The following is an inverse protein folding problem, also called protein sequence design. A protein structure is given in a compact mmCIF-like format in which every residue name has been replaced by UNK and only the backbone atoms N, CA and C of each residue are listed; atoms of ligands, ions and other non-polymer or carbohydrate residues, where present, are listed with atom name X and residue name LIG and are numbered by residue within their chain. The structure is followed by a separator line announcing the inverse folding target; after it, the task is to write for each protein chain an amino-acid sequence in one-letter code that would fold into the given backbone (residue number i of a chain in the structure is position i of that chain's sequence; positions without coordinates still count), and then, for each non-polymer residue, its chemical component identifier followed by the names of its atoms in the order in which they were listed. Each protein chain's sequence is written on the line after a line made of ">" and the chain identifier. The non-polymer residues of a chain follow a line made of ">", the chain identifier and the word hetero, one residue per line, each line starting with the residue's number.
data_IF_008284265441
#
_entry.id   IF_008284265441
#
_cell.length_a   1.000
_cell.length_b   1.000
_cell.length_c   1.000
_cell.angle_alpha   90.00
_cell.angle_beta   90.00
_cell.angle_gamma   90.00
#
_symmetry.space_group_name_H-M   'P 1'
#
loop_
_entity.id
_entity.type
_entity.pdbx_description
1 polymer ?
#
# COMPACT_ATOMS: atom_id res chain seq x y z
N UNK A 1 -16.08 6.67 -4.38
CA UNK A 1 -15.31 6.85 -6.13
C UNK A 1 -14.60 7.63 -5.83
N UNK A 2 -12.80 7.43 -5.62
CA UNK A 2 -12.14 8.41 -5.36
C UNK A 2 -11.38 9.43 -6.98
N UNK A 3 -10.39 10.20 -6.62
CA UNK A 3 -10.30 11.56 -7.64
C UNK A 3 -8.63 11.72 -8.14
N UNK A 4 -8.60 12.10 -8.78
CA UNK A 4 -7.14 12.33 -9.58
C UNK A 4 -6.82 14.08 -8.72
N UNK A 5 -5.38 13.84 -8.70
CA UNK A 5 -5.28 15.35 -7.63
C UNK A 5 -3.49 14.74 -8.24
N UNK A 6 -3.13 16.59 -8.49
CA UNK A 6 -1.34 16.47 -8.93
C UNK A 6 -0.68 16.40 -8.48
N UNK A 7 0.62 15.91 -8.20
CA UNK A 7 1.88 16.54 -7.34
C UNK A 7 3.13 16.76 -7.72
N UNK A 8 3.81 17.66 -7.25
CA UNK A 8 4.93 17.94 -7.58
C UNK A 8 6.15 16.82 -7.65
N UNK A 9 6.70 16.60 -8.20
CA UNK A 9 8.13 16.13 -8.17
C UNK A 9 8.90 17.02 -7.76
N UNK A 10 9.84 16.34 -6.70
CA UNK A 10 10.62 17.43 -5.58
C UNK A 10 12.06 17.70 -6.09
N UNK A 11 12.05 16.80 -7.61
CA UNK A 11 13.48 17.37 -8.07
C UNK A 11 13.07 18.78 -9.28
N UNK A 12 11.55 19.16 -9.28
CA UNK A 12 11.67 19.99 -10.39
C UNK A 12 10.93 19.68 -11.65
N UNK A 13 11.62 18.24 -12.21
CA UNK A 13 10.98 17.79 -13.49
C UNK A 13 9.65 17.66 -13.81
N UNK A 14 8.35 18.12 -12.83
CA UNK A 14 7.35 18.32 -13.18
C UNK A 14 6.27 17.83 -12.38
N UNK A 15 5.26 17.47 -12.89
CA UNK A 15 4.12 16.97 -11.66
C UNK A 15 3.67 16.16 -12.27
N UNK A 16 3.05 15.04 -11.48
CA UNK A 16 2.26 13.48 -12.04
C UNK A 16 0.85 13.66 -11.29
N UNK A 17 0.28 12.91 -12.07
CA UNK A 17 -0.99 11.97 -11.07
C UNK A 17 -1.30 11.09 -10.62
N UNK A 18 -1.88 11.59 -9.41
CA UNK A 18 -1.92 10.32 -8.46
C UNK A 18 -3.69 10.07 -8.21
N UNK A 19 -4.56 9.21 -7.91
CA UNK A 19 -5.92 8.68 -7.16
C UNK A 19 -5.58 8.70 -6.03
N UNK A 20 -6.65 9.60 -5.79
CA UNK A 20 -6.76 9.79 -4.49
C UNK A 20 -8.47 9.00 -4.30
N UNK A 21 -8.33 8.36 -2.57
CA UNK A 21 -9.61 7.63 -2.77
C UNK A 21 -9.68 8.25 -0.76
N UNK A 22 -10.76 8.57 -0.78
CA UNK A 22 -10.92 8.73 0.68
C UNK A 22 -12.37 8.13 1.39
N UNK A 23 -11.73 7.83 3.06
CA UNK A 23 -12.67 7.09 3.59
C UNK A 23 -13.98 8.11 3.76
N UNK A 24 -15.22 7.17 4.75
CA UNK A 24 -16.57 7.94 4.57
C UNK A 24 -16.65 8.66 5.83
N UNK A 25 -15.57 9.17 6.65
CA UNK A 25 -15.41 9.86 7.76
C UNK A 25 -14.97 11.55 6.85
N UNK A 26 -14.31 11.13 5.85
CA UNK A 26 -13.37 12.50 5.08
C UNK A 26 -12.31 12.83 5.87
N UNK A 27 -11.36 11.68 6.68
CA UNK A 27 -10.62 11.92 7.13
C UNK A 27 -9.90 10.55 7.77
N UNK A 28 -8.54 10.31 7.72
CA UNK A 28 -7.73 8.84 8.37
C UNK A 28 -6.17 9.49 8.18
N UNK A 29 -5.55 7.88 8.81
CA UNK A 29 -3.96 7.98 8.41
C UNK A 29 -3.87 7.79 7.11
N UNK A 30 -3.01 8.80 6.41
CA UNK A 30 -2.40 8.60 5.09
C UNK A 30 -1.68 7.29 5.18
N UNK A 31 -1.34 6.56 3.35
CA UNK A 31 -0.91 5.69 3.56
C UNK A 31 -0.73 5.70 1.63
N UNK A 32 0.01 5.75 0.70
CA UNK A 32 0.72 5.49 -0.40
C UNK A 32 0.56 4.44 -0.76
N UNK A 33 0.08 4.10 -2.20
CA UNK A 33 0.33 2.23 -2.30
C UNK A 33 0.82 2.48 -3.83
N UNK A 34 1.71 1.63 -3.69
CA UNK A 34 3.04 1.79 -4.52
C UNK A 34 1.65 0.19 -5.42
N UNK A 35 2.15 0.93 -7.17
CA UNK A 35 1.72 0.15 -8.16
C UNK A 35 2.56 -1.13 -8.68
N UNK A 36 1.56 -2.03 -9.44
CA UNK A 36 2.01 -2.75 -10.35
C UNK A 36 2.63 -2.61 -11.47
N UNK A 37 2.93 -3.28 -12.38
CA UNK A 37 3.90 -2.78 -13.62
C UNK A 37 2.85 -2.60 -14.66
N UNK A 38 1.60 -2.60 -14.27
CA UNK A 38 0.55 -2.03 -14.85
C UNK A 38 -0.11 -1.17 -14.85
N UNK A 39 0.26 0.13 -13.75
CA UNK A 39 0.02 1.79 -13.68
C UNK A 39 -1.23 1.95 -12.87
N UNK A 40 -1.60 2.90 -12.98
CA UNK A 40 -3.02 3.00 -11.83
C UNK A 40 -4.16 2.60 -12.60
N UNK A 41 -4.08 1.64 -12.53
CA UNK A 41 -5.40 0.74 -13.42
C UNK A 41 -6.30 0.38 -12.51
N UNK A 42 -7.59 -0.08 -12.98
CA UNK A 42 -8.66 -0.46 -12.02
C UNK A 42 -8.49 -1.11 -11.17
N UNK A 43 -7.70 -2.21 -11.06
CA UNK A 43 -7.21 -3.12 -9.61
C UNK A 43 -6.66 -2.08 -8.80
N UNK A 44 -5.48 -1.04 -9.58
CA UNK A 44 -4.79 -0.69 -8.52
C UNK A 44 -5.88 0.81 -7.77
N UNK A 45 -6.84 1.10 -8.59
CA UNK A 45 -8.15 1.79 -7.86
C UNK A 45 -8.52 1.35 -6.74
N UNK A 46 -9.22 0.20 -6.87
CA UNK A 46 -10.28 -0.66 -6.44
C UNK A 46 -9.10 -1.22 -4.89
N UNK A 47 -7.93 -1.28 -5.22
CA UNK A 47 -7.43 -1.47 -3.92
C UNK A 47 -7.21 -0.01 -3.28
N UNK A 48 -6.92 0.78 -3.25
CA UNK A 48 -7.14 2.58 -3.05
C UNK A 48 -8.44 2.53 -1.99
N UNK A 49 -9.26 2.35 -3.37
CA UNK A 49 -11.10 2.28 -2.02
C UNK A 49 -11.08 1.17 -1.30
N UNK A 50 -10.25 -0.14 -1.47
CA UNK A 50 -10.75 -0.69 -0.18
C UNK A 50 -9.65 -0.23 0.64
N UNK A 51 -8.24 0.53 1.17
CA UNK A 51 -8.08 1.08 1.79
C UNK A 51 -8.65 2.49 2.49
N UNK A 52 -9.57 2.58 1.58
CA UNK A 52 -10.80 4.29 2.14
C UNK A 52 -11.52 3.38 3.06
N UNK A 53 -12.21 2.39 2.93
CA UNK A 53 -12.73 1.35 3.57
C UNK A 53 -12.50 1.11 5.05
N UNK A 54 -11.35 0.73 4.92
CA UNK A 54 -10.72 1.10 6.38
C UNK A 54 -10.13 2.16 7.12
N UNK A 55 -10.45 2.78 6.30
CA UNK A 55 -10.36 3.86 7.13
C UNK A 55 -9.55 5.27 6.84
N UNK A 56 -8.74 4.66 5.86
CA UNK A 56 -7.53 5.15 5.46
C UNK A 56 -7.59 6.76 4.27
N UNK A 57 -6.64 7.63 3.74
CA UNK A 57 -6.43 8.85 3.18
C UNK A 57 -5.83 7.78 2.04
N UNK A 58 -5.96 7.08 0.84
CA UNK A 58 -5.45 6.27 0.44
C UNK A 58 -4.66 7.15 -1.12
N UNK A 59 -3.74 6.93 -1.51
CA UNK A 59 -3.10 7.65 -2.58
C UNK A 59 -2.00 6.78 -3.65
N UNK A 60 -2.57 6.37 -4.72
CA UNK A 60 -1.83 5.71 -5.91
C UNK A 60 -1.02 6.72 -6.91
N UNK A 61 0.38 6.62 -7.00
CA UNK A 61 0.66 7.73 -7.30
C UNK A 61 0.87 6.64 -8.74
N UNK A 62 0.82 7.81 -10.01
CA UNK A 62 1.81 7.21 -11.61
C UNK A 62 3.13 6.67 -11.43
N UNK A 63 3.50 5.59 -11.19
CA UNK A 63 5.12 6.00 -10.83
C UNK A 63 5.93 5.60 -12.74
N UNK A 64 4.98 5.92 -13.49
CA UNK A 64 5.37 5.53 -14.84
C UNK A 64 5.10 7.38 -15.47
N UNK A 65 4.97 7.94 -14.82
CA UNK A 65 4.61 9.28 -15.53
C UNK A 65 6.05 9.81 -16.20
N UNK A 66 7.55 9.27 -16.03
CA UNK A 66 8.24 10.28 -16.59
C UNK A 66 9.22 9.27 -17.61
N UNK A 67 8.21 8.67 -17.93
CA UNK A 67 7.97 7.06 -19.12
C UNK A 67 6.72 7.91 -19.80
N UNK A 68 5.88 7.49 -19.63
CA UNK A 68 4.49 7.26 -20.54
C UNK A 68 3.42 8.13 -19.01
N UNK A 69 3.08 9.13 -18.93
CA UNK A 69 2.00 9.65 -18.21
C UNK A 69 0.60 9.14 -18.52
N UNK A 70 -0.32 8.67 -17.57
CA UNK A 70 -1.67 7.85 -17.39
C UNK A 70 -1.48 6.50 -17.84
N UNK A 71 0.00 5.87 -17.44
CA UNK A 71 -0.48 4.04 -17.76
C UNK A 71 -1.30 3.15 -17.17
N UNK A 72 -3.17 2.79 -18.19
CA UNK A 72 -3.36 2.03 -17.56
C UNK A 72 -4.01 1.25 -17.76
N UNK A 73 -3.16 -0.11 -18.05
CA UNK A 73 -2.92 -1.21 -18.60
C UNK A 73 -3.74 -2.41 -18.24
N UNK A 74 -4.66 -3.24 -18.90
CA UNK A 74 -5.23 -4.67 -18.63
C UNK A 74 -4.30 -5.36 -18.37
N UNK A 75 -4.33 -6.86 -18.43
CA UNK A 75 -4.00 -8.26 -18.20
C UNK A 75 -3.88 -8.74 -19.12
N UNK A 76 -3.90 -8.77 -20.90
CA UNK A 76 -3.67 -9.32 -21.77
C UNK A 76 -2.33 -9.73 -22.16
N UNK A 77 -2.15 -10.29 -23.30
CA UNK A 77 -0.95 -10.73 -23.63
C UNK A 77 -0.01 -9.02 -24.00
N UNK A 78 -0.71 -8.20 -24.95
CA UNK A 78 -0.23 -7.08 -25.01
C UNK A 78 -0.38 -5.86 -24.23
N UNK A 79 -1.25 -5.95 -22.91
CA UNK A 79 -0.86 -5.26 -22.28
C UNK A 79 0.18 -5.42 -20.90
N UNK A 80 0.21 -6.77 -21.03
CA UNK A 80 1.84 -7.46 -20.03
C UNK A 80 3.06 -7.19 -21.05
N UNK A 81 3.24 -7.48 -22.33
CA UNK A 81 4.46 -6.53 -23.16
C UNK A 81 5.09 -5.58 -22.86
N UNK A 82 3.71 -4.20 -23.20
CA UNK A 82 4.04 -2.68 -23.00
C UNK A 82 4.47 -2.55 -21.60
N UNK A 83 4.03 -3.65 -20.40
CA UNK A 83 4.21 -3.23 -18.93
C UNK A 83 5.33 -3.79 -18.33
N UNK A 84 6.12 -4.60 -18.92
CA UNK A 84 7.57 -5.32 -19.28
C UNK A 84 8.09 -4.37 -19.65
N UNK A 85 8.09 -3.16 -21.20
CA UNK A 85 8.95 -2.48 -21.62
C UNK A 85 9.06 -1.13 -20.56
N UNK A 86 7.77 -1.28 -20.45
CA UNK A 86 8.38 0.26 -18.93
C UNK A 86 8.78 -0.02 -18.14
N UNK A 87 8.79 -0.99 -17.45
CA UNK A 87 9.03 -1.88 -15.99
C UNK A 87 10.78 -2.32 -16.02
N UNK A 88 11.26 -2.53 -17.32
CA UNK A 88 12.61 -2.60 -17.99
C UNK A 88 13.55 -0.87 -17.92
N UNK A 89 12.34 -0.08 -18.15
CA UNK A 89 12.84 1.51 -18.66
C UNK A 89 12.78 2.26 -17.25
N UNK A 90 11.91 1.91 -16.20
CA UNK A 90 11.83 3.07 -15.07
C UNK A 90 12.98 2.67 -14.15
N UNK A 91 13.16 4.31 -13.64
CA UNK A 91 13.81 4.28 -12.47
C UNK A 91 13.69 4.34 -11.22
N UNK A 92 13.84 3.16 -10.22
CA UNK A 92 13.88 3.13 -8.97
C UNK A 92 14.44 4.02 -8.39
N UNK A 93 15.25 4.31 -8.35
CA UNK A 93 15.61 5.43 -7.13
C UNK A 93 14.88 6.94 -7.39
N UNK A 94 14.69 7.67 -8.81
CA UNK A 94 13.35 8.66 -8.92
C UNK A 94 12.06 8.35 -8.86
N UNK A 95 11.43 6.95 -8.49
CA UNK A 95 10.23 6.73 -8.59
C UNK A 95 10.31 6.34 -6.76
N UNK A 96 11.47 6.27 -5.96
CA UNK A 96 11.69 6.73 -4.82
C UNK A 96 11.36 7.65 -3.89
N UNK A 97 11.78 8.72 -5.02
CA UNK A 97 11.59 10.02 -4.84
C UNK A 97 10.60 10.87 -4.88
N UNK A 98 9.44 10.11 -5.90
CA UNK A 98 7.97 10.82 -6.21
C UNK A 98 7.35 9.64 -4.94
N UNK A 99 7.56 9.04 -4.31
CA UNK A 99 7.06 8.50 -3.42
C UNK A 99 7.27 9.34 -2.08
N UNK A 100 8.51 9.61 -2.04
CA UNK A 100 8.74 10.90 -0.94
C UNK A 100 7.67 11.84 -1.42
N UNK A 101 7.92 12.38 -2.23
CA UNK A 101 6.85 13.36 -2.97
C UNK A 101 5.45 13.36 -2.32
N UNK A 102 5.27 12.04 -2.35
CA UNK A 102 3.28 11.58 -2.41
C UNK A 102 3.70 11.51 -0.59
N UNK A 103 4.05 10.95 -0.01
CA UNK A 103 4.57 10.84 1.38
C UNK A 103 4.26 12.39 2.16
N UNK A 104 5.07 13.26 1.70
CA UNK A 104 4.73 14.74 2.29
C UNK A 104 3.59 15.93 1.69
N UNK A 105 3.20 15.23 0.42
CA UNK A 105 2.07 15.49 0.11
C UNK A 105 0.56 14.98 0.43
N UNK A 106 1.02 14.00 1.36
CA UNK A 106 -0.38 13.23 2.33
C UNK A 106 -0.08 14.32 3.77
N UNK A 107 1.00 14.59 4.30
CA UNK A 107 1.06 15.46 5.22
C UNK A 107 0.80 16.57 5.37
N UNK A 108 0.56 16.67 4.43
CA UNK A 108 0.29 18.55 4.03
C UNK A 108 -1.68 18.56 3.88
N UNK A 109 -2.32 17.58 3.63
CA UNK A 109 -3.45 17.38 3.62
C UNK A 109 -4.32 17.53 4.72
N UNK A 110 -5.64 18.35 5.15
CA UNK A 110 -6.61 17.97 5.96
C UNK A 110 -7.19 17.06 6.08
N UNK A 111 -7.30 16.03 5.07
CA UNK A 111 -8.01 15.25 5.14
C UNK A 111 -7.06 14.08 6.32
N UNK A 112 -5.84 14.27 6.60
CA UNK A 112 -4.96 12.96 6.57
C UNK A 112 -4.81 13.40 8.25
N UNK A 113 -4.63 12.81 9.35
CA UNK A 113 -5.21 12.90 10.89
C UNK A 113 -3.84 12.54 11.44
N UNK A 114 -2.75 11.93 10.80
CA UNK A 114 -1.62 11.69 11.92
C UNK A 114 -0.33 11.97 10.17
N UNK A 115 0.87 12.35 11.72
CA UNK A 115 1.98 12.84 11.12
C UNK A 115 2.73 11.62 10.17
N UNK A 116 2.36 10.14 10.52
CA UNK A 116 2.95 9.12 10.19
C UNK A 116 2.50 8.42 8.83
N UNK A 117 3.16 8.38 8.03
CA UNK A 117 2.27 7.69 6.83
C UNK A 117 2.76 6.36 6.50
N UNK A 118 2.00 5.65 5.92
CA UNK A 118 1.98 3.91 5.48
C UNK A 118 2.43 4.10 4.16
N UNK A 119 2.99 3.23 3.73
CA UNK A 119 2.93 2.31 2.20
C UNK A 119 2.59 0.74 2.28
N UNK A 120 2.03 0.68 0.62
CA UNK A 120 1.72 -0.76 0.90
C UNK A 120 2.01 -0.73 -0.76
N UNK A 121 2.59 -2.18 -1.27
CA UNK A 121 3.44 -1.68 -2.61
C UNK A 121 2.76 -3.44 -3.12
N UNK A 122 2.55 -3.51 -4.50
CA UNK A 122 2.23 -4.88 -5.20
C UNK A 122 3.37 -4.96 -5.80
N UNK A 123 4.27 -6.26 -6.39
CA UNK A 123 4.81 -6.70 -7.27
C UNK A 123 6.42 -5.33 -7.88
N UNK A 124 6.36 -5.14 -8.35
CA UNK A 124 6.99 -3.81 -8.65
C UNK A 124 6.91 -2.66 -7.34
N UNK A 125 5.69 -2.21 -6.57
CA UNK A 125 5.79 -2.14 -5.30
C UNK A 125 5.56 -2.53 -4.40
N UNK A 126 5.68 -4.05 -3.91
CA UNK A 126 6.63 -4.85 -3.08
C UNK A 126 7.46 -4.65 -2.86
N UNK A 127 8.28 -4.15 -4.16
CA UNK A 127 9.81 -3.94 -3.97
C UNK A 127 10.19 -2.34 -3.80
N UNK A 128 9.47 -1.58 -4.03
CA UNK A 128 9.57 -0.11 -3.74
C UNK A 128 9.04 0.21 -2.17
N UNK A 129 7.72 -1.13 -2.18
CA UNK A 129 7.62 -0.70 -0.19
C UNK A 129 9.20 -0.82 0.40
N UNK A 130 10.03 -2.32 -0.26
CA UNK A 130 11.53 -2.01 1.35
C UNK A 130 12.01 -1.13 0.59
N UNK A 131 12.14 -0.72 -0.54
CA UNK A 131 12.72 0.81 -0.42
C UNK A 131 12.50 2.16 -0.13
N UNK A 132 10.98 2.50 0.02
CA UNK A 132 10.34 3.02 0.57
C UNK A 132 10.76 3.17 2.46
N UNK A 133 10.99 1.74 2.95
CA UNK A 133 11.66 1.07 4.06
C UNK A 133 12.90 2.26 4.58
N UNK A 134 13.92 1.69 3.46
CA UNK A 134 15.28 2.37 3.63
C UNK A 134 15.21 3.51 3.34
N UNK A 135 14.97 3.90 2.60
CA UNK A 135 14.72 5.37 2.15
C UNK A 135 14.71 6.72 2.40
N UNK A 136 12.86 6.15 3.06
CA UNK A 136 12.17 7.68 3.28
C UNK A 136 12.07 7.49 4.88
N UNK A 137 11.00 8.33 5.26
CA UNK A 137 10.53 8.39 6.71
C UNK A 137 9.14 7.38 6.95
N UNK A 138 8.81 6.97 5.98
CA UNK A 138 7.67 6.09 6.21
C UNK A 138 7.70 5.25 7.59
N UNK A 139 6.84 5.51 8.43
CA UNK A 139 6.04 4.67 9.55
C UNK A 139 6.07 3.28 9.47
N UNK A 140 5.17 2.58 8.39
CA UNK A 140 5.09 1.11 8.05
C UNK A 140 4.89 1.32 6.72
N UNK A 141 5.76 0.30 6.15
CA UNK A 141 6.04 -0.09 4.50
C UNK A 141 5.22 -1.60 4.80
N UNK A 142 4.88 -1.89 3.76
CA UNK A 142 4.15 -3.44 3.63
C UNK A 142 4.19 -3.59 2.30
N UNK A 143 5.12 -4.82 1.53
CA UNK A 143 5.37 -4.89 0.23
C UNK A 143 5.01 -6.54 0.26
N UNK A 144 4.17 -6.76 -1.16
CA UNK A 144 3.46 -7.96 -1.42
C UNK A 144 4.18 -8.32 -2.64
N UNK A 145 4.69 -9.65 -2.70
CA UNK A 145 5.50 -10.31 -3.93
C UNK A 145 6.16 -9.38 -4.55
N UNK A 146 7.04 -8.88 -3.66
CA UNK A 146 8.61 -7.95 -4.28
C UNK A 146 9.53 -8.37 -4.57
N UNK A 147 10.10 -8.70 -5.77
CA UNK A 147 11.41 -8.88 -6.53
C UNK A 147 12.76 -8.21 -6.34
N UNK A 148 13.53 -9.02 -6.51
CA UNK A 148 14.97 -8.36 -6.59
C UNK A 148 15.22 -7.70 -5.05
N UNK A 149 14.78 -7.91 -3.86
CA UNK A 149 14.84 -6.95 -2.98
C UNK A 149 16.44 -7.66 -2.20
N UNK A 150 16.41 -9.01 -3.08
CA UNK A 150 18.10 -9.89 -2.36
C UNK A 150 19.01 -8.90 -2.98
N UNK A 151 18.68 -8.00 -4.07
CA UNK A 151 19.95 -7.31 -4.45
C UNK A 151 20.86 -5.89 -3.43
N UNK A 152 19.58 -5.62 -2.62
CA UNK A 152 19.17 -4.30 -1.97
C UNK A 152 19.75 -4.62 -0.44
N UNK A 153 20.16 -6.01 0.06
CA UNK A 153 20.33 -6.18 1.48
C UNK A 153 21.01 -5.07 2.08
N UNK A 154 22.26 -4.68 2.11
CA UNK A 154 22.98 -3.81 2.35
C UNK A 154 22.13 -2.92 3.18
N UNK A 155 21.16 -2.04 2.72
CA UNK A 155 20.00 -1.02 2.78
C UNK A 155 19.20 -1.26 3.78
N UNK A 156 19.41 -2.60 4.50
CA UNK A 156 18.36 -3.18 5.56
C UNK A 156 18.39 -2.48 6.71
N UNK A 157 19.85 -1.93 7.15
CA UNK A 157 19.86 -1.57 8.61
C UNK A 157 19.55 0.18 8.56
N UNK A 158 19.28 0.57 7.71
CA UNK A 158 18.22 1.82 7.19
C UNK A 158 16.98 2.02 7.73
N UNK A 159 16.45 0.94 7.47
CA UNK A 159 14.73 0.95 7.86
C UNK A 159 14.47 1.26 9.11
N UNK A 160 13.77 1.91 9.48
CA UNK A 160 13.45 2.79 11.03
C UNK A 160 12.48 3.03 11.17
N UNK A 161 11.01 2.36 10.07
CA UNK A 161 9.72 2.20 10.17
C UNK A 161 9.50 0.74 10.40
N UNK A 162 7.93 0.05 10.65
CA UNK A 162 8.05 -1.03 10.59
C UNK A 162 7.71 -1.47 8.97
N UNK A 163 8.55 -2.40 8.49
CA UNK A 163 8.64 -3.49 7.36
C UNK A 163 7.74 -4.66 7.57
N UNK A 164 6.72 -4.59 6.94
CA UNK A 164 5.96 -6.46 6.69
C UNK A 164 6.14 -6.44 5.01
N UNK A 165 6.48 -7.34 4.79
CA UNK A 165 6.97 -8.47 3.42
C UNK A 165 6.24 -9.58 3.45
N UNK A 166 5.46 -9.86 2.02
CA UNK A 166 4.51 -11.47 2.15
C UNK A 166 5.00 -11.96 0.63
N UNK A 167 5.28 -12.62 0.88
CA UNK A 167 6.17 -13.55 0.42
C UNK A 167 5.04 -15.10 -0.37
N UNK A 168 5.28 -15.05 -1.47
CA UNK A 168 4.24 -16.23 -2.38
C UNK A 168 5.38 -17.50 -2.34
N UNK A 169 5.08 -18.87 -1.74
CA UNK A 169 6.45 -19.97 -1.87
C UNK A 169 6.30 -20.43 -3.45
N UNK A 170 5.08 -20.17 -4.52
CA UNK A 170 5.85 -20.63 -6.13
C UNK A 170 6.19 -19.36 -6.73
N UNK A 171 6.39 -18.20 -6.32
CA UNK A 171 6.44 -17.13 -7.35
C UNK A 171 8.16 -17.55 -7.60
N UNK A 172 7.75 -17.60 -9.09
CA UNK A 172 9.28 -17.63 -10.14
C UNK A 172 9.97 -16.05 -10.31
N UNK A 173 9.40 -15.13 -9.20
CA UNK A 173 9.84 -13.90 -9.81
C UNK A 173 11.02 -13.77 -8.07
N UNK A 174 10.15 -14.26 -7.29
CA UNK A 174 11.18 -14.18 -6.02
C UNK A 174 11.13 -15.86 -5.53
N UNK A 175 12.20 -16.13 -6.34
CA UNK A 175 12.43 -17.73 -6.00
C UNK A 175 12.73 -17.97 -4.76
N UNK A 176 13.01 -19.39 -4.16
CA UNK A 176 13.62 -19.97 -3.01
C UNK A 176 15.23 -19.26 -2.98
N UNK A 177 16.29 -19.64 -3.67
CA UNK A 177 17.02 -18.91 -3.57
C UNK A 177 17.18 -17.26 -3.00
N UNK A 178 15.93 -16.60 -3.55
CA UNK A 178 16.37 -14.77 -3.55
C UNK A 178 15.42 -15.16 -1.52
N UNK A 179 14.82 -15.38 -1.47
CA UNK A 179 14.24 -15.47 -0.13
C UNK A 179 15.36 -16.31 0.73
N UNK A 180 15.67 -17.04 0.54
CA UNK A 180 16.90 -17.74 1.55
C UNK A 180 17.62 -16.84 2.04
N UNK A 181 18.08 -15.61 1.08
CA UNK A 181 19.14 -14.47 1.04
C UNK A 181 18.07 -13.53 1.86
N UNK A 182 17.02 -12.74 1.79
CA UNK A 182 16.32 -11.93 2.08
C UNK A 182 15.93 -12.34 3.65
N UNK A 183 15.47 -13.24 3.77
CA UNK A 183 14.64 -14.25 5.07
C UNK A 183 16.04 -13.84 6.68
N UNK A 184 16.92 -14.45 6.20
CA UNK A 184 18.04 -14.31 7.51
C UNK A 184 18.43 -13.14 7.81
N UNK A 185 18.15 -11.94 6.70
CA UNK A 185 18.83 -10.72 6.54
C UNK A 185 18.26 -10.02 7.56
N UNK A 186 16.76 -9.74 7.11
CA UNK A 186 15.97 -9.31 7.46
C UNK A 186 14.89 -9.62 9.19
N UNK A 187 14.60 -10.73 9.15
CA UNK A 187 14.19 -11.90 10.73
C UNK A 187 14.24 -10.87 11.48
N UNK A 188 15.57 -10.74 11.91
CA UNK A 188 16.20 -10.00 13.45
C UNK A 188 15.84 -8.33 13.58
N UNK A 189 15.58 -7.54 12.17
CA UNK A 189 15.33 -6.40 12.56
C UNK A 189 14.42 -5.93 13.33
N UNK A 190 14.21 -5.14 14.58
CA UNK A 190 13.22 -4.44 14.80
C UNK A 190 11.97 -4.59 14.09
N UNK A 191 11.07 -4.36 14.48
CA UNK A 191 10.00 -3.67 13.63
C UNK A 191 9.95 -4.81 12.19
N UNK A 192 10.23 -6.00 12.04
CA UNK A 192 10.06 -6.66 10.77
C UNK A 192 9.36 -7.66 10.95
N UNK A 193 8.56 -8.13 10.10
CA UNK A 193 7.20 -8.81 9.58
C UNK A 193 7.72 -9.56 8.21
N UNK A 194 7.93 -11.04 8.76
CA UNK A 194 8.31 -12.20 7.31
C UNK A 194 7.58 -13.02 6.72
N UNK A 195 6.20 -13.06 6.10
CA UNK A 195 5.18 -13.94 5.73
C UNK A 195 5.26 -14.87 4.64
N UNK A 196 5.25 -15.93 4.54
CA UNK A 196 5.64 -17.33 3.48
C UNK A 196 4.09 -17.61 3.32
N UNK A 197 3.58 -17.55 2.20
CA UNK A 197 2.11 -18.44 1.87
C UNK A 197 2.48 -19.33 1.02
N UNK A 198 2.41 -20.95 1.67
CA UNK A 198 1.96 -21.68 1.00
C UNK A 198 1.30 -22.15 0.38
N UNK A 199 2.38 -22.54 -1.12
CA UNK A 199 1.27 -23.18 -2.42
C UNK A 199 0.56 -22.11 -3.08
N UNK A 200 0.72 -20.49 -2.90
CA UNK A 200 -0.10 -19.72 -4.14
C UNK A 200 1.69 -18.80 -4.57
N UNK A 201 1.41 -18.62 -5.98
CA UNK A 201 2.06 -17.89 -6.93
C UNK A 201 1.78 -16.19 -6.61
N UNK A 202 2.97 -15.57 -7.34
CA UNK A 202 2.61 -14.30 -7.74
C UNK A 202 1.85 -13.64 -7.91
N UNK A 203 1.60 -12.50 -7.33
CA UNK A 203 -0.14 -11.63 -7.61
C UNK A 203 -1.21 -12.84 -6.71
N UNK A 204 -1.03 -13.67 -6.08
CA UNK A 204 -1.91 -13.75 -5.20
C UNK A 204 -2.56 -13.44 -4.31
N UNK A 205 -2.75 -11.67 -4.33
CA UNK A 205 -3.02 -11.03 -4.00
C UNK A 205 -4.13 -10.01 -4.98
N UNK A 206 -4.14 -10.44 -5.99
CA UNK A 206 -4.68 -9.58 -7.43
C UNK A 206 -6.68 -10.06 -6.77
N UNK A 207 -7.29 -9.63 -6.62
CA UNK A 207 -8.35 -9.99 -7.28
C UNK A 207 -8.76 -10.00 -8.32
N UNK A 208 -9.49 -11.47 -8.36
CA UNK A 208 -9.51 -11.87 -10.10
C UNK A 208 -8.35 -12.02 -10.91
N UNK A 209 -7.55 -11.83 -10.86
CA UNK A 209 -6.43 -12.19 -11.30
C UNK A 209 -6.26 -13.79 -11.50
N UNK A 210 -4.99 -14.51 -12.10
CA UNK A 210 -5.07 -15.78 -12.74
C UNK A 210 -4.73 -16.75 -11.11
N UNK A 211 -3.95 -15.89 -10.46
CA UNK A 211 -3.45 -16.47 -9.52
C UNK A 211 -3.86 -16.19 -8.13
N UNK A 212 -4.68 -15.40 -7.87
CA UNK A 212 -5.99 -14.79 -6.46
C UNK A 212 -6.12 -16.07 -5.83
N UNK A 213 -5.20 -15.92 -4.48
CA UNK A 213 -6.08 -17.32 -3.81
C UNK A 213 -6.73 -16.48 -2.88
N UNK A 214 -8.21 -16.45 -2.34
CA UNK A 214 -8.72 -15.58 -1.36
C UNK A 214 -8.42 -16.05 0.08
N UNK A 215 -7.93 -17.05 0.87
CA UNK A 215 -7.45 -17.30 2.16
C UNK A 215 -6.19 -16.66 2.84
N UNK A 216 -5.01 -16.75 1.38
CA UNK A 216 -3.76 -16.21 1.52
C UNK A 216 -4.00 -14.85 1.55
N UNK A 217 -4.62 -14.35 0.66
CA UNK A 217 -5.44 -12.79 0.23
C UNK A 217 -5.59 -12.16 1.88
N UNK A 218 -6.41 -12.86 2.54
CA UNK A 218 -7.28 -12.21 3.64
C UNK A 218 -6.24 -12.22 4.33
N UNK A 219 -5.37 -13.38 4.52
CA UNK A 219 -4.53 -13.41 5.65
C UNK A 219 -3.73 -11.92 5.60
N UNK A 220 -2.68 -12.17 4.86
CA UNK A 220 -1.83 -11.08 3.88
C UNK A 220 -2.63 -9.52 4.43
N UNK A 221 -3.96 -9.61 4.05
CA UNK A 221 -4.22 -7.92 4.28
C UNK A 221 -4.60 -7.53 5.80
N UNK A 222 -5.29 -8.50 6.31
CA UNK A 222 -5.49 -8.47 7.79
C UNK A 222 -3.76 -8.23 8.09
N UNK A 223 -2.97 -9.21 8.06
CA UNK A 223 -1.56 -8.25 8.48
C UNK A 223 -1.22 -7.47 8.40
N UNK A 224 -1.50 -6.69 7.29
CA UNK A 224 -0.85 -5.56 6.57
C UNK A 224 -2.01 -4.32 7.19
N UNK A 225 -3.25 -4.33 7.20
CA UNK A 225 -4.14 -3.69 8.27
C UNK A 225 -3.75 -3.58 9.84
N UNK A 226 -3.69 -5.17 10.63
CA UNK A 226 -2.84 -4.66 11.78
C UNK A 226 -1.71 -3.92 11.62
N UNK A 227 -0.64 -3.95 10.75
CA UNK A 227 0.98 -3.30 11.26
C UNK A 227 0.38 -2.05 10.75
N UNK A 228 -0.26 -1.24 9.88
CA UNK A 228 -0.53 -0.12 9.32
C UNK A 228 -1.41 0.56 10.96
N UNK A 229 -2.22 0.02 11.62
CA UNK A 229 -2.97 0.59 12.85
C UNK A 229 -2.35 0.47 13.43
N UNK A 230 -0.89 -0.17 14.28
CA UNK A 230 -0.09 -0.20 15.27
C UNK A 230 1.02 1.03 15.18
N UNK A 231 0.88 1.53 13.92
CA UNK A 231 2.20 2.68 13.48
C UNK A 231 1.25 3.95 13.08
N UNK A 232 0.07 4.13 12.48
CA UNK A 232 -0.12 5.07 12.15
C UNK A 232 -1.81 5.24 12.07
N UNK A 233 -2.71 4.04 12.89
CA UNK A 233 -4.09 4.22 13.30
C UNK A 233 -4.16 3.81 11.64
N UNK A 234 -5.99 3.85 11.73
CA UNK A 234 -6.64 4.53 12.86
C UNK A 234 -7.04 3.53 13.80
N UNK A 235 -6.80 4.46 15.05
CA UNK A 235 -7.43 3.88 16.59
C UNK A 235 -9.18 4.41 16.71
N UNK A 236 -9.74 3.35 16.86
CA UNK A 236 -10.84 3.46 17.30
C UNK A 236 -11.82 3.48 18.64
N UNK A 237 -11.84 4.71 19.34
CA UNK A 237 -12.40 3.98 20.53
C UNK A 237 -13.79 3.35 20.38
N UNK A 238 -13.80 2.17 20.72
CA UNK A 238 -14.41 1.50 20.60
C UNK A 238 -15.53 1.29 22.01
N UNK A 239 -14.92 1.72 22.93
CA UNK A 239 -15.69 1.45 24.21
C UNK A 239 -16.70 2.87 23.96
N UNK A 240 -15.94 4.51 23.83
CA UNK A 240 -16.78 5.81 23.46
C UNK A 240 -18.19 5.35 22.07
N UNK A 241 -17.56 4.45 21.59
CA UNK A 241 -18.54 4.56 20.32
C UNK A 241 -19.47 3.91 20.43
N UNK A 242 -19.69 2.55 21.62
CA UNK A 242 -20.00 1.94 22.56
C UNK A 242 -21.34 2.56 23.49
N UNK A 243 -20.48 3.23 23.80
CA UNK A 243 -21.16 4.21 24.86
C UNK A 243 -22.23 5.51 24.24
N UNK A 244 -21.72 6.04 23.01
CA UNK A 244 -22.98 6.48 22.20
C UNK A 244 -23.87 6.01 21.37
N UNK A 245 -23.23 5.13 21.09
CA UNK A 245 -24.54 3.87 20.03
C UNK A 245 -25.24 3.91 21.77
N UNK A 246 -25.15 3.46 22.68
CA UNK A 246 -26.10 2.77 23.71
C UNK A 246 -26.86 4.21 24.18
N UNK A 247 -26.56 5.43 24.44
CA UNK A 247 -26.89 6.80 24.56
C UNK A 247 -28.12 7.21 23.44
N UNK A 248 -27.59 6.79 21.97
CA UNK A 248 -28.94 7.26 21.30
C UNK A 248 -29.94 6.40 20.87
N UNK A 249 -29.51 4.98 20.99
CA UNK A 249 -30.50 3.69 20.84
C UNK A 249 -31.21 4.13 22.32
N UNK A 250 -31.16 4.14 23.82
CA UNK A 250 -31.98 3.91 24.58
C UNK A 250 -32.01 5.34 25.54
N UNK A 251 -31.20 6.42 25.78
CA UNK A 251 -31.90 7.58 25.72
C UNK A 251 -32.27 8.77 25.14
N UNK A 252 -31.94 8.90 23.57
CA UNK A 252 -32.08 9.63 23.05
C UNK A 252 -33.51 9.73 22.35
N UNK A 253 -32.91 8.01 21.64
CA UNK A 253 -33.72 6.88 20.68
C UNK A 253 -34.11 7.68 19.30
N UNK A 254 -32.77 8.49 19.40
CA UNK A 254 -32.33 8.76 17.85
C UNK A 254 -31.97 8.23 16.70
N UNK A 255 -33.10 7.16 15.73
CA UNK A 255 -32.60 5.74 15.02
C UNK A 255 -32.32 6.18 14.10
N UNK A 256 -31.59 7.78 13.52
CA UNK A 256 -30.57 8.32 12.50
C UNK A 256 -29.03 8.22 13.14
N UNK A 257 -28.95 8.56 14.29
CA UNK A 257 -27.63 8.25 14.99
C UNK A 257 -27.29 7.56 15.31
N UNK A 258 -28.17 6.43 16.03
CA UNK A 258 -28.11 4.80 16.85
C UNK A 258 -27.56 4.65 15.04
N UNK A 259 -28.22 4.58 14.04
CA UNK A 259 -27.70 3.70 12.65
C UNK A 259 -26.11 4.42 12.24
N UNK A 260 -25.85 5.57 12.42
CA UNK A 260 -24.47 6.18 11.97
C UNK A 260 -23.40 5.77 12.95
N UNK A 261 -23.75 5.33 14.20
CA UNK A 261 -22.32 4.89 14.98
C UNK A 261 -22.02 2.89 14.71
N UNK A 262 -23.73 2.26 14.09
CA UNK A 262 -23.55 1.10 13.22
C UNK A 262 -22.28 0.70 12.29
N UNK A 263 -21.58 -0.21 12.46
CA UNK A 263 -20.64 -0.58 11.18
C UNK A 263 -21.18 -1.00 10.20
N UNK A 264 -21.24 -0.45 8.81
CA UNK A 264 -21.75 -0.53 7.55
C UNK A 264 -21.49 -2.35 7.04
#
# INVERSE_FOLDING_TARGET
>A
MGQYVSIAASDGSGRFDAYLALPASGKGPGVVIGQEIFGVNANMRAVADLYAEEGYVALVPDLFWRLQPGVDLGYDEAAFAKAIELFQRIDLDAAVDDIAACIEHLRQREEVVHAGIGFVGFCMGGKLAYLAATRTDVSCSVGYYGMGIEALLDEAKQIKGRLVLHFAEQDAYCPQQARDAILPCLCNLPKTELYLYPGVDHAFARVGGMHFDKPAYLMAHERSIAALKREIGPNFDLSALWDEHVRHEFDTRDVAATMATMVA
#
